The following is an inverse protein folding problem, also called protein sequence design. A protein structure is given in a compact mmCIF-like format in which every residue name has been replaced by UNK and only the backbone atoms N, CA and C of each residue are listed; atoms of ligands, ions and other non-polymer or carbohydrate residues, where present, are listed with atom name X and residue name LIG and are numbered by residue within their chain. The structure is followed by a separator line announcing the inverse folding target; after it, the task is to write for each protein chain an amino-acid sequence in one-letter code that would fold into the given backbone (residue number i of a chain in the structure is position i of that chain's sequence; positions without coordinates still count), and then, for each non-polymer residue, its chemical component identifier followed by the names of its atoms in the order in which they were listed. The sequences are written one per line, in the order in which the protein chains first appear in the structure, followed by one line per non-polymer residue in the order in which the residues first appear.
data_IF_366535044924
#
_entry.id   IF_366535044924
#
_cell.length_a   1.000
_cell.length_b   1.000
_cell.length_c   1.000
_cell.angle_alpha   90.00
_cell.angle_beta   90.00
_cell.angle_gamma   90.00
#
_symmetry.space_group_name_H-M   'P 1'
#
loop_
_entity.id
_entity.type
_entity.pdbx_description
1 polymer ?
#
# COMPACT_ATOMS: atom_id res chain seq x y z
N UNK A 1 -3.19 -10.42 -5.98
CA UNK A 1 -2.77 -8.50 -5.81
C UNK A 1 -4.12 -7.75 -5.75
N UNK A 2 -4.34 -7.46 -5.01
CA UNK A 2 -5.39 -6.25 -4.53
C UNK A 2 -4.63 -5.04 -3.54
N UNK A 3 -4.88 -3.86 -4.48
CA UNK A 3 -4.04 -2.41 -4.12
C UNK A 3 -5.33 -1.94 -2.99
N UNK A 4 -4.85 -1.24 -1.78
CA UNK A 4 -5.96 -0.42 -1.30
C UNK A 4 -4.76 1.11 -0.81
N UNK A 5 -5.63 1.82 -0.98
CA UNK A 5 -4.91 3.28 -0.86
C UNK A 5 -5.22 3.89 0.88
N UNK A 6 -4.39 4.03 1.71
CA UNK A 6 -4.63 4.58 2.90
C UNK A 6 -4.13 6.45 3.04
N UNK A 7 -5.49 6.90 3.09
CA UNK A 7 -4.84 8.10 3.42
C UNK A 7 -5.19 8.65 5.00
N UNK A 8 -3.72 9.33 5.27
CA UNK A 8 -3.60 9.26 6.80
C UNK A 8 -3.75 11.10 6.93
N UNK A 9 -2.51 11.38 6.65
CA UNK A 9 -2.46 13.34 7.02
C UNK A 9 -3.50 14.47 6.42
N UNK A 10 -4.52 13.75 5.33
CA UNK A 10 -4.86 14.26 4.58
C UNK A 10 -6.09 14.86 4.57
N UNK A 11 -6.85 16.80 4.48
CA UNK A 11 -7.91 16.55 4.63
C UNK A 11 -8.86 15.58 3.92
N UNK A 12 -10.30 14.95 3.99
CA UNK A 12 -11.26 14.47 3.31
C UNK A 12 -11.14 15.36 1.97
N UNK A 13 -11.68 16.47 1.62
CA UNK A 13 -12.18 17.00 0.25
C UNK A 13 -10.63 17.37 -0.44
N UNK A 14 -9.59 17.22 -0.14
CA UNK A 14 -8.19 17.40 -0.68
C UNK A 14 -7.94 15.93 -1.27
N UNK A 15 -7.94 14.77 -0.14
CA UNK A 15 -8.10 13.58 -0.89
C UNK A 15 -9.51 13.07 -2.08
N UNK A 16 -10.39 13.67 -1.76
CA UNK A 16 -11.05 12.95 -2.92
C UNK A 16 -10.92 13.91 -4.25
N UNK A 17 -10.35 15.05 -4.70
CA UNK A 17 -10.02 15.30 -5.07
C UNK A 17 -8.70 15.24 -5.90
N UNK A 18 -7.77 14.74 -5.29
CA UNK A 18 -6.54 13.86 -5.11
C UNK A 18 -7.00 12.46 -6.16
N UNK A 19 -7.90 11.79 -5.46
CA UNK A 19 -8.07 10.44 -6.53
C UNK A 19 -8.96 11.04 -7.34
N UNK A 20 -9.76 11.72 -7.61
CA UNK A 20 -10.19 12.01 -8.76
C UNK A 20 -8.96 12.61 -9.86
N UNK A 21 -8.61 13.80 -9.50
CA UNK A 21 -7.48 14.31 -10.96
C UNK A 21 -6.92 13.09 -11.35
N UNK A 22 -6.26 12.49 -9.93
CA UNK A 22 -4.92 11.48 -10.30
C UNK A 22 -5.42 9.89 -11.05
N UNK A 23 -6.65 10.05 -10.96
CA UNK A 23 -7.59 8.74 -11.49
C UNK A 23 -6.99 7.69 -10.73
N UNK A 24 -6.72 7.75 -9.69
CA UNK A 24 -6.38 6.39 -8.87
C UNK A 24 -7.41 5.02 -8.72
N UNK A 25 -7.14 4.47 -9.42
CA UNK A 25 -8.45 3.05 -9.42
C UNK A 25 -8.76 1.99 -8.68
N UNK A 26 -7.89 2.31 -7.77
CA UNK A 26 -7.69 0.89 -6.30
C UNK A 26 -8.65 1.62 -5.14
N UNK A 27 -8.71 1.27 -4.42
CA UNK A 27 -9.95 1.06 -3.13
C UNK A 27 -9.01 2.32 -1.80
N UNK A 28 -9.57 3.22 -1.45
CA UNK A 28 -9.18 4.41 -0.70
C UNK A 28 -9.66 4.34 0.41
N UNK A 29 -9.23 4.23 2.02
CA UNK A 29 -9.42 4.23 2.99
C UNK A 29 -8.67 5.61 3.91
N UNK A 30 -9.78 6.06 4.60
CA UNK A 30 -9.55 6.91 5.36
C UNK A 30 -9.19 6.93 6.59
N UNK A 31 -7.81 6.89 6.99
CA UNK A 31 -7.11 6.64 8.49
C UNK A 31 -6.28 7.01 9.26
N UNK A 32 -6.57 7.78 9.92
CA UNK A 32 -5.48 9.14 10.46
C UNK A 32 -4.50 8.04 11.51
N UNK A 33 -5.15 6.93 12.13
CA UNK A 33 -4.24 6.41 12.99
C UNK A 33 -3.37 5.13 12.20
N UNK A 34 -3.34 4.80 11.09
CA UNK A 34 -3.15 4.16 10.52
C UNK A 34 -1.20 4.25 10.54
N UNK A 35 -0.77 5.19 10.54
CA UNK A 35 0.80 5.87 10.82
C UNK A 35 1.41 4.97 12.30
N UNK A 36 -0.03 5.20 13.27
CA UNK A 36 0.62 5.17 14.50
C UNK A 36 0.70 3.81 15.07
N UNK A 37 -0.25 2.88 14.16
CA UNK A 37 -0.76 1.86 14.44
C UNK A 37 0.74 0.49 13.67
N UNK A 38 1.01 0.87 12.47
CA UNK A 38 2.16 0.63 11.71
C UNK A 38 3.40 1.49 11.76
N UNK A 39 3.78 1.87 12.95
CA UNK A 39 4.92 2.53 13.12
C UNK A 39 5.31 3.43 12.10
N UNK A 40 4.68 4.31 11.25
CA UNK A 40 5.51 4.91 9.98
C UNK A 40 5.54 6.39 10.05
N UNK A 41 6.84 6.69 10.30
CA UNK A 41 7.30 8.05 10.55
C UNK A 41 7.08 9.51 9.08
N UNK A 42 6.85 8.73 8.02
CA UNK A 42 7.22 9.39 6.08
C UNK A 42 5.98 8.95 5.54
N UNK A 43 5.57 9.51 4.47
CA UNK A 43 4.94 9.19 3.13
C UNK A 43 5.48 9.43 2.17
N UNK A 44 5.37 9.11 0.66
CA UNK A 44 5.34 7.72 0.99
C UNK A 44 5.18 6.45 1.86
N UNK A 45 4.76 5.27 2.01
CA UNK A 45 5.34 4.07 2.26
C UNK A 45 4.17 3.22 2.13
N UNK A 46 5.00 2.21 0.96
CA UNK A 46 4.10 1.52 0.06
C UNK A 46 4.69 -0.23 1.31
N UNK A 47 3.45 -1.46 1.76
CA UNK A 47 3.63 -2.23 2.20
C UNK A 47 3.29 -3.52 1.40
N UNK A 48 3.79 -4.78 2.01
CA UNK A 48 3.02 -6.07 1.22
C UNK A 48 2.70 -7.00 2.41
N UNK A 49 1.69 -7.28 2.04
CA UNK A 49 0.90 -8.01 3.52
C UNK A 49 -0.04 -9.25 2.68
N UNK A 50 0.42 -10.91 3.26
CA UNK A 50 -0.50 -11.68 2.54
C UNK A 50 -1.70 -11.69 3.10
N UNK A 51 -2.11 -12.38 2.52
CA UNK A 51 -3.75 -13.01 2.81
C UNK A 51 -4.16 -13.88 4.26
N UNK A 52 -2.96 -13.66 4.77
CA UNK A 52 -3.46 -14.05 6.37
C UNK A 52 -3.09 -13.28 7.45
N UNK A 53 -2.85 -11.62 6.51
CA UNK A 53 -2.44 -10.28 7.59
C UNK A 53 -1.18 -10.54 7.83
N UNK A 54 -0.61 -11.22 7.22
CA UNK A 54 1.13 -11.12 7.55
C UNK A 54 1.64 -10.03 6.83
N UNK A 55 2.66 -9.05 7.71
CA UNK A 55 3.10 -8.13 6.81
C UNK A 55 4.67 -8.87 6.38
N UNK A 56 4.62 -8.83 4.94
CA UNK A 56 5.72 -9.88 3.78
C UNK A 56 7.24 -8.96 4.16
N UNK A 57 6.52 -7.63 3.24
CA UNK A 57 7.73 -6.44 3.45
C UNK A 57 7.06 -4.83 3.43
N UNK A 58 8.28 -4.21 3.64
CA UNK A 58 7.36 -2.66 4.18
C UNK A 58 8.75 -1.59 3.93
N UNK A 59 8.15 -0.21 3.56
CA UNK A 59 9.11 0.62 3.28
C UNK A 59 9.84 0.20 1.66
N UNK A 60 8.72 0.25 0.84
CA UNK A 60 9.25 -0.29 -0.87
C UNK A 60 9.22 0.82 -1.43
N UNK A 61 9.72 1.04 -2.25
CA UNK A 61 10.39 2.13 -3.44
C UNK A 61 10.31 1.95 -4.84
N UNK A 62 9.81 2.42 -5.24
CA UNK A 62 9.75 2.04 -7.06
C UNK A 62 9.07 1.13 -7.46
N UNK A 63 9.49 0.61 -8.93
CA UNK A 63 9.14 -0.47 -9.34
C UNK A 63 9.76 -1.53 -9.41
N UNK A 64 11.03 -1.36 -9.56
CA UNK A 64 12.03 -2.56 -9.57
C UNK A 64 11.79 -3.52 -8.27
N UNK A 65 11.84 -2.65 -7.34
CA UNK A 65 12.10 -3.25 -6.05
C UNK A 65 10.61 -4.34 -5.65
N UNK A 66 9.73 -3.72 -6.00
CA UNK A 66 8.31 -4.27 -5.75
C UNK A 66 8.10 -5.54 -6.77
N UNK A 67 8.51 -5.07 -7.85
CA UNK A 67 8.43 -6.09 -9.16
C UNK A 67 9.31 -7.78 -8.57
N UNK A 68 10.61 -7.47 -8.31
CA UNK A 68 11.53 -8.32 -7.74
C UNK A 68 10.58 -8.93 -6.11
N UNK A 69 10.32 -8.57 -5.87
CA UNK A 69 9.69 -8.82 -4.29
C UNK A 69 8.51 -9.66 -5.32
N UNK A 70 7.55 -9.14 -5.96
CA UNK A 70 6.38 -9.82 -5.76
C UNK A 70 6.60 -11.32 -6.56
N UNK A 71 7.83 -11.39 -7.76
CA UNK A 71 8.38 -12.70 -8.13
C UNK A 71 8.57 -13.23 -7.54
N UNK A 72 9.49 -12.78 -6.49
CA UNK A 72 10.07 -14.19 -5.55
C UNK A 72 8.73 -14.33 -4.56
N UNK A 73 7.85 -13.75 -4.30
CA UNK A 73 7.00 -14.10 -3.68
C UNK A 73 5.70 -15.47 -4.19
N UNK A 74 5.18 -14.99 -5.63
CA UNK A 74 5.05 -15.83 -6.22
C UNK A 74 5.08 -17.39 -6.44
N UNK A 75 6.69 -17.25 -6.78
CA UNK A 75 8.05 -18.10 -6.53
C UNK A 75 7.92 -19.21 -5.86
N UNK A 76 7.40 -18.53 -4.64
CA UNK A 76 7.46 -19.05 -2.97
C UNK A 76 5.97 -19.97 -2.58
N UNK A 77 4.94 -19.00 -3.59
CA UNK A 77 3.27 -19.67 -3.35
C UNK A 77 2.74 -20.61 -4.36
N UNK A 78 3.55 -21.33 -4.93
CA UNK A 78 3.57 -21.87 -6.38
C UNK A 78 2.32 -21.15 -7.45
N UNK A 79 2.99 -19.78 -7.58
CA UNK A 79 2.36 -19.04 -8.64
C UNK A 79 1.09 -17.91 -7.56
N UNK A 80 0.79 -18.13 -6.68
CA UNK A 80 -0.22 -17.58 -5.93
C UNK A 80 0.01 -16.23 -5.47
N UNK A 81 -0.14 -15.62 -5.83
CA UNK A 81 -0.52 -13.43 -5.20
C UNK A 81 -1.41 -13.16 -4.98
#
# INVERSE_FOLDING_TARGET
LEIVGIAVWDQWADHLKAVESLTLPWSQIFSPKATDLYGITGIPHIMLIDPQGKIIARSLHGEEDITKLLESEKSKNGGAL
#
